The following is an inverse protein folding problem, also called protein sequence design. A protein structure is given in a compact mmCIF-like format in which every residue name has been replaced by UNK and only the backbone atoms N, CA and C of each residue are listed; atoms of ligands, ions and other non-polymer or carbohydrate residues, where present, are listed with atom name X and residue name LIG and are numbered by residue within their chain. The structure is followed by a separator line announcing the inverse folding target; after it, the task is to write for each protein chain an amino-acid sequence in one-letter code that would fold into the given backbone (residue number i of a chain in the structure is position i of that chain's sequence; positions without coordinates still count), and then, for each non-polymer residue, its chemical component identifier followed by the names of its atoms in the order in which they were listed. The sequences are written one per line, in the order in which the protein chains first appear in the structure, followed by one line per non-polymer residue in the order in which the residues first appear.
data_IF_364980636902
#
_entry.id   IF_364980636902
#
_cell.length_a   1.000
_cell.length_b   1.000
_cell.length_c   1.000
_cell.angle_alpha   90.00
_cell.angle_beta   90.00
_cell.angle_gamma   90.00
#
_symmetry.space_group_name_H-M   'P 1'
#
loop_
_entity.id
_entity.type
_entity.pdbx_description
1 polymer ?
#
# COMPACT_ATOMS: atom_id res chain seq x y z
N UNK A 1 8.95 -4.56 5.30
CA UNK A 1 8.38 -4.88 5.57
C UNK A 1 7.52 -5.88 6.47
N UNK A 2 7.77 -6.01 7.59
CA UNK A 2 7.70 -7.21 8.21
C UNK A 2 6.01 -6.98 8.95
N UNK A 3 5.96 -5.26 9.47
CA UNK A 3 4.44 -5.35 9.56
C UNK A 3 3.48 -5.99 8.42
N UNK A 4 3.79 -5.33 7.22
CA UNK A 4 2.56 -5.56 6.01
C UNK A 4 2.59 -6.98 6.37
N UNK A 5 3.94 -7.56 5.92
CA UNK A 5 3.91 -9.31 5.49
C UNK A 5 3.04 -9.91 6.67
N UNK A 6 2.88 -9.61 8.14
CA UNK A 6 2.45 -10.31 9.18
C UNK A 6 0.79 -10.15 9.22
N UNK A 7 0.57 -9.39 8.20
CA UNK A 7 -1.14 -9.04 7.49
C UNK A 7 -1.68 -9.80 6.86
N UNK A 8 -0.78 -10.80 6.01
CA UNK A 8 -0.87 -11.57 5.24
C UNK A 8 -2.56 -12.45 5.29
N UNK A 9 -3.25 -12.47 4.49
CA UNK A 9 -4.56 -13.66 4.74
C UNK A 9 -5.26 -13.10 4.84
N UNK A 10 -5.28 -11.47 5.70
CA UNK A 10 -6.34 -10.64 6.60
C UNK A 10 -7.19 -10.80 5.54
N UNK A 11 -8.44 -10.26 6.12
CA UNK A 11 -9.74 -9.88 4.98
C UNK A 11 -9.44 -8.57 4.23
N UNK A 12 -9.94 -8.06 3.49
CA UNK A 12 -10.31 -6.79 3.24
C UNK A 12 -11.74 -6.36 3.12
N UNK A 13 -11.74 -5.25 4.24
CA UNK A 13 -12.87 -4.26 4.47
C UNK A 13 -12.69 -3.34 4.28
N UNK A 14 -13.77 -2.14 3.58
CA UNK A 14 -13.83 -1.06 3.42
C UNK A 14 -13.55 -0.05 4.20
N UNK A 15 -13.12 1.04 4.51
CA UNK A 15 -12.98 1.60 5.78
C UNK A 15 -11.47 1.12 6.87
N UNK A 16 -11.22 0.31 6.81
CA UNK A 16 -10.95 -0.78 7.71
C UNK A 16 -9.42 -0.76 7.78
N UNK A 17 -8.90 -0.01 9.17
CA UNK A 17 -7.05 -0.04 8.74
C UNK A 17 -6.50 -0.98 10.10
N UNK A 18 -6.95 -2.02 10.34
CA UNK A 18 -6.33 -3.14 11.64
C UNK A 18 -6.52 -3.09 12.94
N UNK A 19 -7.06 -4.09 13.28
CA UNK A 19 -5.71 -4.92 13.13
C UNK A 19 -6.22 -6.31 12.31
N UNK A 20 -7.38 -6.66 12.44
CA UNK A 20 -8.15 -7.69 12.05
C UNK A 20 -8.49 -7.81 10.68
N UNK A 21 -8.45 -6.74 9.74
CA UNK A 21 -9.23 -6.11 8.55
C UNK A 21 -8.41 -4.85 8.01
N UNK A 22 -8.45 -4.76 6.36
CA UNK A 22 -7.68 -3.60 5.97
C UNK A 22 -8.22 -3.04 4.83
N UNK A 23 -8.55 -1.97 4.38
CA UNK A 23 -8.74 -1.61 2.99
C UNK A 23 -6.86 -0.80 2.51
N UNK A 24 -6.74 -0.53 1.03
CA UNK A 24 -5.83 -0.54 0.56
C UNK A 24 -4.88 0.42 1.58
N UNK A 25 -4.98 1.75 2.07
CA UNK A 25 -4.74 2.88 2.67
C UNK A 25 -4.64 2.52 3.81
N UNK A 26 -5.73 1.84 4.34
CA UNK A 26 -5.87 1.27 5.74
C UNK A 26 -4.39 0.31 5.93
N UNK A 27 -3.57 -0.67 5.40
CA UNK A 27 -2.78 -1.66 5.14
C UNK A 27 -1.43 -0.67 4.90
N UNK A 28 -0.97 0.13 4.23
CA UNK A 28 -0.18 1.21 4.09
C UNK A 28 0.37 1.88 5.60
N UNK A 29 -1.24 2.36 6.23
CA UNK A 29 -1.06 3.12 7.56
C UNK A 29 -0.86 2.61 8.34
N UNK A 30 -1.29 1.46 8.38
CA UNK A 30 -1.23 0.49 9.85
C UNK A 30 0.28 -0.28 9.76
N UNK A 31 1.23 -0.26 8.73
CA UNK A 31 2.37 -0.70 8.24
C UNK A 31 3.16 0.60 9.10
N UNK A 32 3.11 1.60 7.94
CA UNK A 32 4.15 3.11 8.34
C UNK A 32 3.85 3.55 9.61
N UNK A 33 2.53 3.36 10.78
CA UNK A 33 2.58 3.12 12.19
C UNK A 33 3.28 2.72 13.09
N UNK A 34 4.08 1.43 12.49
CA UNK A 34 4.20 0.65 13.36
C UNK A 34 5.71 0.96 12.75
N UNK A 35 6.34 1.71 11.71
CA UNK A 35 7.67 2.28 11.61
C UNK A 35 7.56 3.88 12.17
N UNK A 36 6.80 4.57 13.04
CA UNK A 36 6.79 5.53 13.40
C UNK A 36 6.19 6.81 12.68
N UNK A 37 5.57 6.69 11.46
CA UNK A 37 5.27 7.59 10.41
C UNK A 37 3.22 7.44 10.36
N UNK A 38 2.99 8.53 10.13
CA UNK A 38 1.67 9.05 10.44
C UNK A 38 1.16 9.33 8.60
N UNK A 39 0.26 8.38 8.64
CA UNK A 39 -0.26 8.41 6.73
C UNK A 39 -2.02 8.81 6.98
N UNK A 40 -2.30 9.35 6.11
CA UNK A 40 -3.84 10.08 6.15
C UNK A 40 -4.71 8.49 5.80
N UNK A 41 -5.71 8.35 5.55
CA UNK A 41 -6.36 7.05 5.44
C UNK A 41 -6.90 7.39 3.91
N UNK A 42 -6.35 7.41 3.10
CA UNK A 42 -6.99 7.44 1.91
C UNK A 42 -5.72 7.60 0.68
N UNK A 43 -5.83 6.64 -0.20
CA UNK A 43 -4.62 6.27 -1.56
C UNK A 43 -4.03 7.86 -1.97
N UNK A 44 -4.81 8.76 -2.37
CA UNK A 44 -4.55 9.78 -3.01
C UNK A 44 -3.81 10.56 -1.80
N UNK A 45 -4.51 11.09 -0.38
CA UNK A 45 -3.62 11.69 0.62
C UNK A 45 -2.59 11.34 0.43
N UNK A 46 -2.34 9.95 1.22
CA UNK A 46 -0.96 9.00 1.14
C UNK A 46 -0.02 9.81 -0.22
N UNK A 47 -0.49 9.88 -1.57
CA UNK A 47 0.68 10.24 -2.80
C UNK A 47 0.71 11.55 -2.59
N UNK A 48 0.16 12.49 -1.79
CA UNK A 48 0.37 14.17 -2.11
C UNK A 48 0.69 14.46 -0.05
N UNK A 49 1.19 13.37 0.66
CA UNK A 49 1.51 13.55 1.29
C UNK A 49 3.19 13.20 1.62
N UNK A 50 3.52 12.59 1.11
CA UNK A 50 5.05 11.89 1.11
C UNK A 50 5.98 12.24 -0.09
N UNK A 51 7.27 12.37 -0.20
CA UNK A 51 8.34 12.56 -1.32
C UNK A 51 8.00 11.16 -2.79
N UNK A 52 7.75 11.87 -3.94
CA UNK A 52 8.09 10.96 -4.68
C UNK A 52 9.00 10.35 -5.44
N UNK A 53 9.09 9.36 -6.06
CA UNK A 53 10.37 8.46 -6.46
C UNK A 53 10.52 7.45 -7.45
N UNK A 54 11.19 7.65 -8.30
CA UNK A 54 11.38 6.99 -9.38
C UNK A 54 10.76 5.32 -8.98
N UNK A 55 10.33 4.79 -10.27
CA UNK A 55 9.83 3.56 -9.80
C UNK A 55 11.39 2.78 -9.72
N UNK A 56 12.09 2.98 -10.85
CA UNK A 56 13.55 2.12 -11.16
C UNK A 56 14.29 2.59 -10.13
N UNK A 57 13.53 3.17 -8.68
CA UNK A 57 14.32 3.20 -7.16
C UNK A 57 14.02 2.90 -6.44
N UNK A 58 13.23 2.49 -6.52
CA UNK A 58 12.31 1.69 -5.79
C UNK A 58 12.59 0.87 -4.32
N UNK A 59 12.35 0.41 -2.65
CA UNK A 59 13.25 -0.08 -1.72
C UNK A 59 11.86 -0.75 -1.32
N UNK A 60 11.74 -1.72 -0.67
CA UNK A 60 10.58 -2.23 0.32
C UNK A 60 10.13 -1.32 1.17
N UNK A 61 9.06 -0.96 1.43
CA UNK A 61 8.56 0.14 2.30
C UNK A 61 7.90 0.97 1.39
N UNK A 62 8.35 1.13 0.39
CA UNK A 62 8.79 2.63 -1.06
C UNK A 62 6.46 2.21 -1.40
N UNK A 63 5.70 3.06 -0.99
CA UNK A 63 4.19 2.85 -1.49
C UNK A 63 4.23 2.70 -3.26
N UNK A 64 3.36 2.35 -3.83
CA UNK A 64 3.09 2.60 -5.42
C UNK A 64 1.24 3.08 -5.70
N UNK A 65 1.09 3.50 -6.50
CA UNK A 65 0.05 4.55 -6.56
C UNK A 65 -0.53 3.80 -7.95
N UNK A 66 -1.85 3.58 -7.95
CA UNK A 66 -2.67 3.40 -9.02
C UNK A 66 -4.07 3.77 -9.79
N UNK A 67 -4.43 3.78 -10.49
CA UNK A 67 -5.62 4.86 -10.73
C UNK A 67 -5.30 6.91 -11.50
N UNK A 68 -6.39 7.01 -11.86
CA UNK A 68 -6.58 8.12 -12.33
C UNK A 68 -8.42 8.61 -12.66
N UNK A 69 -8.68 9.36 -11.30
CA UNK A 69 -7.86 9.76 -10.22
C UNK A 69 -7.22 8.34 -9.46
N UNK A 70 -5.98 8.80 -8.40
CA UNK A 70 -5.98 7.42 -7.43
C UNK A 70 -6.79 6.86 -6.82
N UNK A 71 -6.52 5.68 -7.15
CA UNK A 71 -7.78 4.65 -6.25
C UNK A 71 -7.24 3.65 -5.26
N UNK A 72 -5.96 3.01 -5.93
CA UNK A 72 -5.57 2.44 -5.05
C UNK A 72 -3.84 2.08 -4.77
N UNK A 73 -3.34 1.81 -3.75
CA UNK A 73 -1.87 1.83 -2.53
C UNK A 73 -1.50 0.34 -2.59
N UNK A 74 -0.70 0.06 -2.95
CA UNK A 74 -0.35 -0.82 -2.06
C UNK A 74 1.71 -0.81 -1.83
N UNK A 75 1.98 -1.30 -0.92
CA UNK A 75 3.35 -1.88 -0.19
C UNK A 75 5.00 -2.23 -1.08
N UNK A 76 5.95 -1.41 -1.45
CA UNK A 76 6.82 -2.54 -2.17
C UNK A 76 7.45 -3.31 -1.09
N UNK A 77 7.43 -4.74 -1.84
CA UNK A 77 8.21 -5.58 -0.91
C UNK A 77 9.66 -6.57 -1.74
N UNK A 78 10.09 -5.72 -2.36
CA UNK A 78 11.49 -6.08 -3.20
C UNK A 78 10.83 -6.99 -4.62
N UNK A 79 11.53 -7.22 -5.64
CA UNK A 79 11.47 -8.24 -6.60
C UNK A 79 10.22 -7.63 -7.49
N UNK A 80 9.85 -6.94 -7.63
CA UNK A 80 8.67 -6.62 -8.80
C UNK A 80 7.46 -6.62 -8.30
N UNK A 81 7.44 -6.78 -6.75
CA UNK A 81 5.87 -7.44 -5.46
C UNK A 81 5.88 -6.39 -5.11
N UNK A 82 4.31 -6.28 -5.02
CA UNK A 82 4.00 -5.92 -3.29
C UNK A 82 3.04 -7.17 -2.47
N UNK A 83 2.81 -6.03 -1.41
CA UNK A 83 1.56 -6.43 -0.76
C UNK A 83 0.41 -5.55 -0.76
N UNK A 84 -0.94 -5.71 -0.71
CA UNK A 84 -1.60 -5.03 -1.35
C UNK A 84 -3.10 -6.04 -0.32
N UNK A 85 -4.15 -4.79 0.02
CA UNK A 85 -5.17 -4.99 0.43
C UNK A 85 -5.93 -4.60 -1.14
N UNK A 86 -6.85 -5.52 -1.55
CA UNK A 86 -7.20 -4.88 -2.90
C UNK A 86 -8.33 -4.17 -3.04
N UNK A 87 -9.52 -5.38 -2.80
CA UNK A 87 -10.88 -5.39 -2.89
C UNK A 87 -11.85 -6.20 -2.10
N UNK A 88 -13.31 -6.02 -1.74
CA UNK A 88 -13.57 -6.78 -1.11
C UNK A 88 -13.75 -8.26 -1.57
N UNK A 89 -13.87 -9.02 -0.83
CA UNK A 89 -13.87 -10.80 -1.12
C UNK A 89 -12.62 -11.16 -1.20
N UNK A 90 -11.70 -10.37 -1.17
CA UNK A 90 -10.17 -10.24 -1.10
C UNK A 90 -9.63 -10.66 0.09
N UNK A 91 -8.39 -10.99 0.03
CA UNK A 91 -7.28 -10.83 1.42
C UNK A 91 -6.02 -10.41 1.09
N UNK A 92 -5.58 -9.74 1.92
CA UNK A 92 -4.13 -9.08 2.06
C UNK A 92 -3.49 -10.38 1.23
N UNK A 93 -2.39 -9.91 -0.03
CA UNK A 93 -2.07 -10.41 -0.53
C UNK A 93 -1.06 -9.87 -1.10
N UNK A 94 0.42 -10.75 -1.84
CA UNK A 94 0.92 -10.64 -2.43
C UNK A 94 1.26 -10.36 -3.98
N UNK A 95 1.27 -9.37 -4.88
CA UNK A 95 0.89 -8.97 -6.07
C UNK A 95 1.65 -8.12 -6.66
N UNK A 96 2.37 -8.54 -8.42
CA UNK A 96 3.10 -8.08 -8.99
C UNK A 96 2.31 -6.23 -8.98
N UNK A 97 3.75 -5.13 -9.28
CA UNK A 97 3.61 -4.00 -9.09
C UNK A 97 2.95 -3.52 -10.36
N UNK A 98 3.47 -4.17 -11.31
CA UNK A 98 3.41 -3.96 -12.66
C UNK A 98 1.70 -3.80 -13.32
N UNK A 99 1.22 -3.10 -13.32
CA UNK A 99 -0.41 -2.74 -13.45
C UNK A 99 -0.21 -1.38 -14.53
N UNK A 100 -1.11 -1.64 -15.65
CA UNK A 100 -1.75 -0.84 -16.33
C UNK A 100 -1.85 0.85 -15.86
N UNK A 101 -2.56 0.57 -14.62
CA UNK A 101 -2.96 2.08 -14.20
C UNK A 101 -2.01 2.41 -12.98
N UNK A 102 -0.83 2.18 -13.66
CA UNK A 102 0.16 2.52 -12.08
C UNK A 102 0.72 4.09 -12.46
N UNK A 103 0.59 4.90 -11.92
CA UNK A 103 0.92 6.06 -11.75
C UNK A 103 2.06 6.93 -10.96
N UNK A 104 2.75 5.89 -10.28
CA UNK A 104 3.89 6.36 -9.67
C UNK A 104 4.12 5.62 -8.07
N UNK A 105 5.27 5.79 -7.38
CA UNK A 105 5.80 5.77 -6.15
C UNK A 105 6.12 6.44 -5.04
N UNK A 106 6.38 6.51 -3.95
CA UNK A 106 6.18 7.25 -3.22
C UNK A 106 7.14 7.17 -1.67
N UNK A 107 7.97 7.79 -0.63
CA UNK A 107 8.52 6.89 0.36
C UNK A 107 8.50 8.08 1.39
N UNK A 108 7.54 7.54 2.38
CA UNK A 108 6.65 8.05 3.68
C UNK A 108 8.15 8.71 4.16
#
# INVERSE_FOLDING_TARGET
MNTAKAQLGKPYVYGAAGPDSFDCSGLTMYAWRAGGVGLPHSAEMQYNAIAHISVSQLQPGDLIFYGTPIHHVGIYVGGGQMIEAPYTGAVVRYASIYRSDMVGAGRP
#
